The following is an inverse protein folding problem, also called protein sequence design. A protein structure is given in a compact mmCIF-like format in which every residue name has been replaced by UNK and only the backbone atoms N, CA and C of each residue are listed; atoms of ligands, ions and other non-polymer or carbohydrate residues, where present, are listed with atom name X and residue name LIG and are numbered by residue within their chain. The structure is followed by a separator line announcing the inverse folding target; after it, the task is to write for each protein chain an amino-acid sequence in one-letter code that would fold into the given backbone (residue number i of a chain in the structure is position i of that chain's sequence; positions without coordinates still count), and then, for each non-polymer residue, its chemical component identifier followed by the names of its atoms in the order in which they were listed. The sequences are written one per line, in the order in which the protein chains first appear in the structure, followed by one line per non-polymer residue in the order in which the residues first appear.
data_IF_009667980607
#
_entry.id   IF_009667980607
#
_cell.length_a   1.000
_cell.length_b   1.000
_cell.length_c   1.000
_cell.angle_alpha   90.00
_cell.angle_beta   90.00
_cell.angle_gamma   90.00
#
_symmetry.space_group_name_H-M   'P 1'
#
loop_
_entity.id
_entity.type
_entity.pdbx_description
1 polymer ?
#
# COMPACT_ATOMS: atom_id res chain seq x y z
N UNK A 1 -26.15 -9.08 -79.79
CA UNK A 1 -26.53 -7.71 -79.94
C UNK A 1 -28.03 -7.93 -79.59
N UNK A 2 -28.38 -6.91 -78.69
CA UNK A 2 -29.93 -7.19 -77.37
C UNK A 2 -29.35 -8.08 -76.16
N UNK A 3 -29.41 -7.68 -74.84
CA UNK A 3 -30.11 -6.35 -74.04
C UNK A 3 -31.48 -7.44 -73.82
N UNK A 4 -31.50 -7.29 -72.20
CA UNK A 4 -32.25 -7.25 -71.63
C UNK A 4 -32.09 -8.32 -70.29
N UNK A 5 -31.92 -7.59 -68.89
CA UNK A 5 -32.54 -6.65 -68.13
C UNK A 5 -33.82 -7.59 -67.45
N UNK A 6 -34.12 -7.61 -66.24
CA UNK A 6 -33.82 -7.02 -65.05
C UNK A 6 -34.20 -8.03 -63.60
N UNK A 7 -33.90 -8.15 -62.30
CA UNK A 7 -35.04 -7.83 -61.22
C UNK A 7 -35.67 -9.59 -61.22
N UNK A 8 -35.21 -10.37 -59.83
CA UNK A 8 -35.68 -9.16 -58.39
C UNK A 8 -35.06 -10.34 -57.23
N UNK A 9 -34.67 -9.38 -56.22
CA UNK A 9 -35.00 -9.12 -54.19
C UNK A 9 -35.03 -10.45 -54.39
N UNK A 10 -34.11 -10.80 -52.89
CA UNK A 10 -33.65 -10.95 -51.72
C UNK A 10 -33.12 -10.70 -51.20
N UNK A 11 -32.80 -9.75 -50.09
CA UNK A 11 -31.74 -9.01 -49.31
C UNK A 11 -31.89 -9.67 -48.32
N UNK A 12 -30.61 -10.31 -47.73
CA UNK A 12 -30.56 -10.75 -46.53
C UNK A 12 -28.94 -9.98 -46.16
N UNK A 13 -29.07 -9.12 -44.61
CA UNK A 13 -28.23 -8.68 -44.46
C UNK A 13 -27.42 -9.56 -43.54
N UNK A 14 -26.14 -9.91 -44.03
CA UNK A 14 -24.88 -10.38 -43.12
C UNK A 14 -23.97 -9.27 -42.96
N UNK A 15 -24.03 -8.39 -42.08
CA UNK A 15 -23.01 -7.72 -41.24
C UNK A 15 -21.93 -7.70 -41.26
N UNK A 16 -20.79 -8.17 -41.76
CA UNK A 16 -19.60 -8.43 -41.73
C UNK A 16 -18.59 -7.27 -40.91
N UNK A 17 -19.12 -7.61 -39.69
CA UNK A 17 -17.92 -6.96 -38.82
C UNK A 17 -16.45 -6.87 -39.46
N UNK A 18 -16.12 -5.84 -40.19
CA UNK A 18 -14.87 -5.01 -40.44
C UNK A 18 -13.64 -4.87 -39.37
N UNK A 19 -12.69 -6.23 -38.97
CA UNK A 19 -11.65 -6.23 -37.68
C UNK A 19 -10.85 -5.16 -38.45
N UNK A 20 -10.60 -3.97 -38.18
CA UNK A 20 -9.51 -3.14 -38.31
C UNK A 20 -8.77 -3.27 -37.58
N UNK A 21 -7.79 -4.17 -37.66
CA UNK A 21 -6.09 -4.42 -37.02
C UNK A 21 -5.39 -2.69 -37.80
N UNK A 22 -5.61 -2.21 -36.01
CA UNK A 22 -5.40 -1.28 -35.58
C UNK A 22 -2.94 -1.97 -35.60
N UNK A 23 -2.29 -1.69 -36.64
CA UNK A 23 -0.75 -1.99 -36.07
C UNK A 23 -0.50 -1.40 -35.23
N UNK A 24 -0.29 -1.56 -33.86
CA UNK A 24 0.24 -1.04 -32.76
C UNK A 24 1.42 -1.33 -33.47
N UNK A 25 2.12 0.01 -33.86
CA UNK A 25 3.81 0.24 -33.68
C UNK A 25 4.42 0.33 -32.76
N UNK A 26 4.78 -0.75 -32.22
CA UNK A 26 6.08 -0.83 -31.23
C UNK A 26 6.75 -0.34 -31.51
N UNK A 27 6.84 1.15 -31.28
CA UNK A 27 8.26 2.30 -31.08
C UNK A 27 8.81 1.35 -30.07
N UNK A 28 10.13 1.55 -30.37
CA UNK A 28 11.09 0.68 -29.88
C UNK A 28 11.28 1.32 -28.46
N UNK A 29 10.97 1.02 -26.92
CA UNK A 29 11.37 1.78 -26.14
C UNK A 29 12.56 2.22 -25.80
N UNK A 30 12.56 3.21 -26.17
CA UNK A 30 13.94 4.67 -25.91
C UNK A 30 14.18 3.98 -24.54
N UNK A 31 15.36 3.82 -24.15
CA UNK A 31 15.82 2.99 -22.44
C UNK A 31 15.47 4.01 -21.66
N UNK A 32 14.34 3.73 -20.73
CA UNK A 32 13.90 4.87 -19.94
C UNK A 32 15.43 5.56 -19.36
N UNK A 33 15.81 6.53 -19.54
CA UNK A 33 16.30 7.57 -18.94
C UNK A 33 15.64 7.11 -17.32
N UNK A 34 16.82 7.09 -15.92
CA UNK A 34 16.50 7.30 -14.71
C UNK A 34 15.77 8.24 -14.31
N UNK A 35 14.58 8.65 -14.93
CA UNK A 35 13.85 9.40 -14.50
C UNK A 35 12.82 9.16 -13.66
N UNK A 36 12.43 7.66 -13.75
CA UNK A 36 11.56 7.53 -12.61
C UNK A 36 12.00 6.68 -11.10
N UNK A 37 11.87 7.05 -10.18
CA UNK A 37 11.59 6.56 -9.16
C UNK A 37 10.78 5.79 -7.92
N UNK A 38 10.74 4.64 -7.39
CA UNK A 38 9.70 4.94 -6.53
C UNK A 38 10.06 4.73 -5.20
N UNK A 39 9.29 4.92 -3.86
CA UNK A 39 8.87 5.54 -2.67
C UNK A 39 8.17 4.57 -2.15
N UNK A 40 8.74 3.85 -0.75
CA UNK A 40 8.35 2.32 -0.45
C UNK A 40 7.87 3.56 1.33
N UNK A 41 6.23 3.75 1.71
CA UNK A 41 6.90 3.08 2.93
C UNK A 41 5.41 2.25 3.75
N UNK A 42 6.32 1.87 4.88
CA UNK A 42 4.89 0.99 5.69
C UNK A 42 5.02 1.17 7.08
N UNK A 43 4.05 -0.03 7.52
CA UNK A 43 3.83 0.36 9.23
C UNK A 43 3.24 -1.27 9.82
N UNK A 44 4.50 -2.01 10.24
CA UNK A 44 4.34 -3.27 10.55
C UNK A 44 4.21 -3.61 11.94
N UNK A 45 3.62 -4.36 12.40
CA UNK A 45 4.36 -5.33 13.78
C UNK A 45 5.55 -6.09 13.78
N UNK A 46 6.08 -5.86 14.27
CA UNK A 46 7.77 -6.89 14.28
C UNK A 46 7.51 -8.37 14.43
N UNK A 47 6.83 -8.36 15.72
CA UNK A 47 6.23 -9.88 16.31
C UNK A 47 5.16 -10.79 15.37
N UNK A 48 5.47 -11.77 15.45
CA UNK A 48 4.06 -12.94 15.09
C UNK A 48 2.97 -12.75 15.57
N UNK A 49 2.98 -12.09 16.65
CA UNK A 49 1.79 -12.22 17.87
C UNK A 49 2.00 -10.36 18.42
N UNK A 50 1.37 -9.59 18.45
CA UNK A 50 0.87 -8.30 18.75
C UNK A 50 -0.01 -8.56 19.83
N UNK A 51 0.15 -8.56 21.51
CA UNK A 51 -0.81 -8.37 22.55
C UNK A 51 -2.10 -7.20 22.16
N UNK A 52 -3.33 -7.03 22.46
CA UNK A 52 -4.47 -6.81 22.44
C UNK A 52 -4.34 -5.21 22.70
N UNK A 53 -3.83 -4.08 22.04
CA UNK A 53 -3.15 -2.56 22.55
C UNK A 53 -4.15 -1.84 23.34
N UNK A 54 -5.86 -2.24 23.47
CA UNK A 54 -6.80 -1.32 23.88
C UNK A 54 -7.39 -2.47 24.94
N UNK A 55 -6.31 -3.49 25.16
CA UNK A 55 -6.68 -4.42 26.44
C UNK A 55 -6.90 -3.88 27.86
N UNK A 56 -6.57 -2.66 28.26
CA UNK A 56 -6.90 -1.71 29.17
C UNK A 56 -8.24 -1.26 29.24
N UNK A 57 -8.76 -0.59 27.86
CA UNK A 57 -9.52 0.28 28.01
C UNK A 57 -10.84 -0.83 27.77
N UNK A 58 -10.92 -1.83 27.41
CA UNK A 58 -11.88 -2.64 26.57
C UNK A 58 -12.32 -4.00 27.47
N UNK A 59 -13.49 -4.51 27.29
CA UNK A 59 -13.72 -6.09 27.55
C UNK A 59 -12.94 -6.82 27.03
N UNK A 60 -12.10 -7.70 27.36
CA UNK A 60 -11.10 -8.32 26.35
C UNK A 60 -11.85 -9.06 25.68
N UNK A 61 -12.52 -8.63 24.61
CA UNK A 61 -13.29 -9.05 23.00
C UNK A 61 -12.02 -9.89 22.51
N UNK A 62 -10.90 -9.23 22.05
CA UNK A 62 -9.90 -9.94 21.63
C UNK A 62 -8.49 -10.03 22.53
N UNK A 63 -8.01 -10.73 22.75
CA UNK A 63 -6.75 -11.37 23.62
C UNK A 63 -5.16 -10.57 22.85
N UNK A 64 -5.47 -11.10 21.67
CA UNK A 64 -4.09 -10.92 20.68
C UNK A 64 -4.41 -10.90 18.97
N UNK A 65 -3.74 -10.35 18.47
CA UNK A 65 -3.54 -10.22 17.11
C UNK A 65 -2.39 -10.51 16.31
N UNK A 66 -2.47 -10.64 15.21
CA UNK A 66 -1.35 -11.64 14.21
C UNK A 66 -0.80 -10.27 13.86
N UNK A 67 0.73 -9.93 13.92
CA UNK A 67 1.79 -9.36 13.14
C UNK A 67 2.05 -9.55 12.05
N UNK A 68 3.25 -9.17 11.83
CA UNK A 68 3.80 -9.36 10.28
C UNK A 68 5.20 -10.27 10.32
N UNK A 69 6.00 -10.26 11.67
CA UNK A 69 6.89 -11.71 11.78
C UNK A 69 7.93 -11.11 10.66
N UNK A 70 8.55 -9.79 11.18
CA UNK A 70 9.78 -9.31 10.31
C UNK A 70 10.19 -8.44 10.85
N UNK A 71 12.03 -8.25 10.32
CA UNK A 71 12.44 -6.94 10.42
C UNK A 71 12.21 -5.40 9.21
N UNK A 72 13.08 -5.02 9.59
CA UNK A 72 13.18 -3.46 8.42
C UNK A 72 13.87 -4.57 6.95
N UNK A 73 12.86 -4.46 6.44
CA UNK A 73 13.41 -5.52 5.04
C UNK A 73 12.93 -4.56 3.50
N UNK A 74 13.55 -4.23 2.71
CA UNK A 74 12.89 -3.61 1.71
C UNK A 74 12.17 -4.55 0.69
N UNK A 75 12.22 -5.72 0.76
CA UNK A 75 11.55 -6.79 -0.35
C UNK A 75 10.21 -6.95 0.39
N UNK A 76 10.20 -6.95 1.66
CA UNK A 76 9.00 -6.81 2.42
C UNK A 76 8.46 -6.23 2.66
N UNK A 77 8.83 -4.64 2.08
CA UNK A 77 8.50 -3.94 2.46
C UNK A 77 7.80 -3.30 0.91
N UNK A 78 8.42 -3.36 -0.01
CA UNK A 78 7.75 -3.91 -1.57
C UNK A 78 6.82 -5.04 -1.44
N UNK A 79 6.49 -6.15 -1.26
CA UNK A 79 5.41 -6.82 -1.07
C UNK A 79 4.27 -6.36 -0.87
N UNK A 80 4.18 -5.22 -0.04
CA UNK A 80 3.17 -4.95 0.61
C UNK A 80 2.59 -5.36 1.53
N UNK A 81 3.23 -6.22 2.12
CA UNK A 81 2.47 -7.29 3.42
C UNK A 81 2.68 -6.14 4.79
N UNK A 82 1.96 -5.21 5.14
CA UNK A 82 2.30 -4.14 6.25
C UNK A 82 0.93 -3.94 6.65
N UNK A 83 0.44 -3.53 8.10
CA UNK A 83 -0.39 -3.21 8.62
C UNK A 83 -0.92 -2.10 7.95
N UNK A 84 -0.13 -0.85 6.86
CA UNK A 84 -0.73 -0.01 6.61
C UNK A 84 0.86 0.26 5.41
N UNK A 85 1.01 0.25 4.12
CA UNK A 85 1.84 0.14 2.96
C UNK A 85 1.04 1.31 1.76
N UNK A 86 2.32 2.18 1.50
CA UNK A 86 1.93 3.25 0.68
C UNK A 86 2.92 3.02 -0.55
N UNK A 87 2.86 3.01 -1.50
CA UNK A 87 3.92 3.11 -2.97
C UNK A 87 3.45 4.40 -3.42
N UNK A 88 4.63 5.21 -3.92
CA UNK A 88 4.56 6.27 -4.60
C UNK A 88 5.68 6.15 -5.93
N UNK A 89 5.29 6.33 -6.96
CA UNK A 89 5.82 6.50 -8.30
C UNK A 89 6.13 7.61 -8.49
N UNK A 90 7.35 8.29 -9.08
CA UNK A 90 7.49 9.77 -9.17
C UNK A 90 8.44 10.01 -10.76
N UNK A 91 8.01 10.60 -11.49
CA UNK A 91 8.98 11.36 -12.79
C UNK A 91 9.68 12.36 -12.16
N UNK A 92 11.07 12.50 -12.20
CA UNK A 92 11.78 13.25 -11.79
C UNK A 92 12.41 14.41 -12.58
N UNK A 93 11.82 14.33 -14.11
CA UNK A 93 11.79 14.97 -15.05
C UNK A 93 10.32 16.22 -15.15
N UNK A 94 9.44 15.08 -15.30
CA UNK A 94 8.07 15.93 -15.45
C UNK A 94 7.84 17.05 -14.83
N UNK A 95 6.75 17.92 -15.32
CA UNK A 95 6.02 19.10 -14.75
C UNK A 95 4.96 18.69 -13.33
N UNK A 96 4.41 17.70 -13.70
CA UNK A 96 3.61 16.55 -12.87
C UNK A 96 4.60 15.29 -12.51
N UNK A 97 5.16 15.44 -11.23
CA UNK A 97 5.99 14.29 -10.83
C UNK A 97 5.49 13.40 -10.48
N UNK A 98 4.05 13.26 -10.05
CA UNK A 98 3.40 11.95 -9.29
C UNK A 98 2.82 11.59 -10.78
N UNK A 99 3.25 9.98 -10.90
CA UNK A 99 2.58 9.03 -11.93
C UNK A 99 1.78 8.52 -11.33
N UNK A 100 1.99 7.59 -10.12
CA UNK A 100 0.68 6.94 -9.76
C UNK A 100 1.27 6.63 -7.72
N UNK A 101 0.39 6.61 -7.63
CA UNK A 101 0.40 6.04 -6.19
C UNK A 101 -0.77 4.99 -5.74
N UNK A 102 -0.17 4.53 -4.41
CA UNK A 102 -0.98 2.99 -4.03
C UNK A 102 -0.80 2.79 -3.06
N UNK A 103 -2.23 2.62 -1.99
CA UNK A 103 -2.35 2.52 -0.40
C UNK A 103 -2.95 1.76 -0.20
N UNK A 104 -2.35 0.63 0.69
CA UNK A 104 -3.30 -0.76 1.23
C UNK A 104 -2.46 -1.33 2.62
N UNK A 105 -3.79 -2.06 3.13
CA UNK A 105 -3.65 -2.63 4.12
C UNK A 105 -3.75 -3.95 4.44
N UNK A 106 -2.99 -5.07 5.03
CA UNK A 106 -3.11 -6.43 5.32
C UNK A 106 -4.39 -6.75 6.06
N UNK A 107 -4.60 -7.95 5.98
CA UNK A 107 -6.26 -8.41 6.93
C UNK A 107 -5.43 -8.49 8.33
N UNK A 108 -6.52 -7.31 9.13
CA UNK A 108 -6.17 -7.64 10.40
C UNK A 108 -6.82 -9.18 10.90
N UNK A 109 -6.09 -9.98 11.66
CA UNK A 109 -6.21 -11.29 12.40
C UNK A 109 -6.28 -11.08 13.65
N UNK A 110 -7.55 -11.36 14.52
CA UNK A 110 -7.28 -11.17 16.20
C UNK A 110 -7.98 -12.62 16.66
N UNK A 111 -7.60 -13.01 18.22
CA UNK A 111 -7.79 -14.12 18.72
C UNK A 111 -8.69 -13.47 19.87
N UNK A 112 -9.36 -14.26 20.69
CA UNK A 112 -10.25 -14.65 21.28
C UNK A 112 -10.59 -15.51 22.28
N UNK A 113 -10.92 -15.34 23.59
CA UNK A 113 -11.31 -16.96 23.80
C UNK A 113 -12.75 -17.41 24.00
N UNK A 114 -13.40 -18.57 23.54
CA UNK A 114 -14.66 -18.48 23.56
C UNK A 114 -14.95 -19.75 23.75
N UNK A 115 -15.14 -19.94 25.10
CA UNK A 115 -16.00 -21.43 25.80
C UNK A 115 -14.81 -21.57 26.36
N UNK A 116 -13.52 -21.25 26.49
CA UNK A 116 -11.90 -21.72 26.57
C UNK A 116 -11.59 -22.15 25.95
N UNK A 117 -11.78 -22.33 24.29
CA UNK A 117 -10.82 -22.44 23.40
C UNK A 117 -10.87 -21.01 22.68
N UNK A 118 -9.69 -20.83 21.83
CA UNK A 118 -8.93 -19.99 20.74
C UNK A 118 -9.95 -19.55 19.45
N UNK A 119 -10.24 -18.60 19.65
CA UNK A 119 -10.83 -18.47 18.00
C UNK A 119 -10.67 -17.12 17.21
N UNK A 120 -10.44 -17.15 15.88
CA UNK A 120 -9.59 -16.11 15.08
C UNK A 120 -10.81 -15.40 14.40
N UNK A 121 -10.75 -13.75 14.18
CA UNK A 121 -11.69 -13.43 13.58
C UNK A 121 -10.73 -12.84 12.13
N UNK A 122 -10.95 -12.44 11.37
CA UNK A 122 -10.28 -11.75 10.26
C UNK A 122 -11.09 -10.42 9.66
N UNK A 123 -10.86 -9.04 9.45
CA UNK A 123 -11.07 -8.10 8.45
C UNK A 123 -10.52 -7.36 8.41
N UNK A 124 -10.58 -6.61 7.06
CA UNK A 124 -9.89 -5.54 6.25
C UNK A 124 -10.49 -4.81 6.25
N UNK A 125 -9.91 -3.09 6.46
CA UNK A 125 -10.46 -2.18 6.19
C UNK A 125 -9.59 -1.23 4.96
N UNK A 126 -10.50 -0.28 4.63
CA UNK A 126 -9.82 0.38 3.45
C UNK A 126 -8.60 1.61 4.18
N UNK A 127 -7.21 1.97 3.67
CA UNK A 127 -6.89 2.21 4.76
C UNK A 127 -7.19 4.33 3.59
N UNK A 128 -7.22 5.02 4.47
CA UNK A 128 -7.22 6.70 4.38
C UNK A 128 -5.90 6.90 3.92
N UNK A 129 -5.61 7.79 2.58
CA UNK A 129 -4.37 8.27 2.24
C UNK A 129 -4.75 9.63 1.92
N UNK A 130 -3.87 10.43 1.46
CA UNK A 130 -3.57 11.68 0.61
C UNK A 130 -2.45 12.33 0.10
N UNK A 131 -1.93 12.17 -0.82
CA UNK A 131 -0.78 11.91 -1.39
C UNK A 131 -0.48 12.95 -2.18
N UNK A 132 0.46 13.80 -2.29
CA UNK A 132 0.68 14.93 -3.35
C UNK A 132 2.03 14.94 -3.46
N UNK A 133 2.48 15.28 -5.31
CA UNK A 133 4.00 15.63 -5.74
C UNK A 133 3.71 16.80 -6.38
N UNK A 134 4.69 18.28 -6.04
CA UNK A 134 4.53 19.38 -6.89
C UNK A 134 6.12 19.44 -7.24
N UNK A 135 6.61 20.43 -8.39
CA UNK A 135 7.38 21.16 -8.79
C UNK A 135 7.44 22.15 -8.34
N UNK A 136 8.43 22.42 -7.50
CA UNK A 136 8.79 24.02 -7.17
C UNK A 136 10.15 23.86 -7.70
N UNK A 137 10.57 24.72 -8.88
CA UNK A 137 11.87 24.74 -9.12
C UNK A 137 12.69 23.42 -10.12
N UNK A 138 13.66 22.94 -9.33
CA UNK A 138 14.18 22.04 -9.64
C UNK A 138 14.00 21.03 -8.61
N UNK A 139 12.90 21.34 -7.38
CA UNK A 139 12.85 20.10 -6.32
C UNK A 139 11.60 19.77 -6.83
N UNK A 140 11.35 18.39 -6.07
CA UNK A 140 9.48 18.33 -5.87
C UNK A 140 9.37 17.70 -4.70
N UNK A 141 8.64 18.88 -4.32
CA UNK A 141 7.83 18.75 -2.68
C UNK A 141 6.87 17.59 -2.66
N UNK A 142 6.53 16.35 -1.70
CA UNK A 142 5.94 15.20 -2.05
C UNK A 142 5.52 15.33 -0.19
N UNK A 143 4.16 15.19 -0.26
CA UNK A 143 3.51 15.21 1.07
C UNK A 143 3.06 14.00 0.78
N UNK A 144 3.12 12.77 1.98
CA UNK A 144 2.87 11.69 2.01
C UNK A 144 2.13 11.55 3.02
N UNK A 145 0.63 11.09 3.67
CA UNK A 145 -0.52 10.43 4.65
C UNK A 145 -1.22 9.63 4.35
N UNK A 146 -0.57 8.79 5.34
CA UNK A 146 -1.78 7.52 5.51
C UNK A 146 -2.26 7.30 6.77
N UNK A 147 -3.16 6.18 6.58
CA UNK A 147 -3.73 6.11 7.96
C UNK A 147 -4.65 4.86 7.85
N UNK A 148 -4.28 3.49 8.83
CA UNK A 148 -5.62 2.49 8.72
C UNK A 148 -5.57 2.38 10.40
N UNK A 149 -6.89 1.83 10.54
CA UNK A 149 -7.85 1.47 11.71
C UNK A 149 -7.66 0.32 11.93
N UNK A 150 -7.64 -0.49 13.01
CA UNK A 150 -8.28 -2.14 13.25
C UNK A 150 -9.54 -1.82 13.15
N UNK A 151 -9.99 -2.64 11.94
CA UNK A 151 -11.12 -3.14 11.86
C UNK A 151 -12.34 -3.74 13.06
N UNK A 152 -11.52 -4.50 14.06
CA UNK A 152 -11.78 -5.31 14.45
C UNK A 152 -11.84 -4.96 16.00
N UNK A 153 -11.20 -4.28 16.14
CA UNK A 153 -11.83 -3.15 17.58
C UNK A 153 -12.73 -2.49 17.27
N UNK A 154 -13.07 -1.20 16.11
CA UNK A 154 -13.82 -0.70 15.50
C UNK A 154 -15.16 -0.85 15.60
N UNK A 155 -15.48 -2.15 15.14
CA UNK A 155 -16.83 -2.97 15.12
C UNK A 155 -17.33 -3.41 16.51
N UNK A 156 -16.49 -3.97 17.39
CA UNK A 156 -16.49 -3.65 19.10
C UNK A 156 -16.55 -3.03 20.23
N UNK A 157 -16.13 -1.61 19.32
CA UNK A 157 -15.95 -0.62 20.45
C UNK A 157 -17.33 -0.36 20.81
N UNK A 158 -17.75 0.01 22.47
CA UNK A 158 -18.62 0.28 22.84
C UNK A 158 -19.04 2.37 22.19
N UNK A 159 -20.49 2.36 22.05
CA UNK A 159 -19.93 3.80 21.28
C UNK A 159 -19.78 5.02 21.94
N UNK A 160 -19.60 5.05 23.28
CA UNK A 160 -18.95 5.50 23.96
C UNK A 160 -17.49 5.74 24.58
N UNK A 161 -16.66 4.55 23.42
CA UNK A 161 -15.37 4.07 24.08
C UNK A 161 -14.53 5.21 23.74
N UNK A 162 -13.57 5.66 23.78
CA UNK A 162 -12.49 6.52 22.92
C UNK A 162 -12.21 4.95 21.90
N UNK A 163 -11.55 5.93 20.38
CA UNK A 163 -11.17 5.29 19.49
C UNK A 163 -9.77 5.04 19.74
N UNK A 164 -9.65 3.87 19.36
CA UNK A 164 -8.34 3.56 18.89
C UNK A 164 -7.48 3.99 18.27
N UNK A 165 -6.70 4.34 18.58
CA UNK A 165 -5.25 5.18 17.61
C UNK A 165 -4.84 4.25 16.43
N UNK A 166 -5.10 4.78 15.12
CA UNK A 166 -5.10 4.05 14.16
C UNK A 166 -3.17 4.01 13.57
N UNK A 167 -2.69 3.24 12.55
CA UNK A 167 -1.39 2.85 12.58
C UNK A 167 -1.37 4.36 11.46
N UNK A 168 -0.29 5.55 11.58
CA UNK A 168 0.06 6.22 10.86
C UNK A 168 1.13 7.21 10.84
N UNK A 169 1.29 7.64 9.09
CA UNK A 169 2.23 8.51 9.05
C UNK A 169 1.89 9.67 8.52
N UNK A 170 2.55 10.72 8.11
CA UNK A 170 2.71 12.10 7.63
C UNK A 170 4.03 12.68 7.42
N UNK A 171 4.36 12.68 6.18
CA UNK A 171 5.93 12.83 5.60
C UNK A 171 6.19 14.07 4.37
N UNK A 172 7.08 14.63 5.07
CA UNK A 172 7.09 16.05 3.70
C UNK A 172 8.48 15.28 3.53
N UNK A 173 8.55 15.65 2.19
CA UNK A 173 9.96 14.89 1.16
C UNK A 173 10.35 16.00 0.26
N UNK A 174 11.20 16.67 0.30
CA UNK A 174 12.00 17.56 -0.73
C UNK A 174 12.74 16.52 -1.72
N UNK A 175 13.04 16.72 -2.56
CA UNK A 175 13.68 15.92 -3.58
C UNK A 175 14.03 16.78 -4.87
N UNK A 176 15.60 16.82 -4.97
CA UNK A 176 15.90 17.43 -6.05
C UNK A 176 16.91 16.80 -6.75
N UNK A 177 17.21 16.27 -8.17
CA UNK A 177 18.28 15.55 -9.02
C UNK A 177 19.55 16.37 -9.14
N UNK A 178 20.57 15.72 -8.65
CA UNK A 178 22.01 16.50 -9.24
C UNK A 178 22.34 16.44 -10.22
N UNK A 179 22.58 15.94 -11.64
CA UNK A 179 23.21 14.60 -12.24
C UNK A 179 22.32 13.28 -11.94
N UNK A 180 23.49 12.55 -11.56
CA UNK A 180 23.41 11.29 -11.18
C UNK A 180 22.92 11.13 -9.81
N UNK A 181 22.68 11.91 -9.12
CA UNK A 181 22.41 12.04 -7.55
C UNK A 181 21.11 12.19 -7.93
N UNK A 182 20.49 12.31 -6.37
CA UNK A 182 18.64 12.61 -5.81
C UNK A 182 19.55 13.23 -4.93
N UNK A 183 19.09 14.67 -4.10
CA UNK A 183 19.31 14.72 -2.68
C UNK A 183 17.84 15.10 -2.33
N UNK A 184 17.47 14.82 -1.09
CA UNK A 184 16.67 14.55 -0.40
C UNK A 184 16.68 15.29 0.92
N UNK A 185 15.60 15.94 1.51
CA UNK A 185 15.59 16.26 2.65
C UNK A 185 14.24 15.55 4.00
N UNK A 186 14.14 14.34 4.40
CA UNK A 186 12.47 14.10 4.50
C UNK A 186 12.20 14.27 6.38
N UNK A 187 11.21 14.99 6.43
CA UNK A 187 10.90 15.09 8.06
C UNK A 187 9.30 14.49 8.06
N UNK A 188 8.62 14.36 9.31
CA UNK A 188 7.16 13.80 9.03
C UNK A 188 6.89 13.97 10.85
N UNK A 189 6.00 12.97 10.88
CA UNK A 189 5.52 12.12 11.88
C UNK A 189 5.17 10.86 11.79
N UNK A 190 5.55 9.72 12.75
CA UNK A 190 4.90 8.45 12.94
C UNK A 190 4.11 8.39 14.39
N UNK A 191 3.33 7.36 14.40
CA UNK A 191 3.00 6.79 16.11
C UNK A 191 4.11 6.20 15.82
N UNK A 192 4.27 6.18 17.64
CA UNK A 192 4.99 5.33 18.40
C UNK A 192 4.76 3.46 18.23
N UNK A 193 4.10 3.17 17.77
CA UNK A 193 3.42 2.13 17.19
C UNK A 193 2.25 1.75 16.16
N UNK A 194 2.40 0.79 15.57
CA UNK A 194 3.49 0.35 14.96
C UNK A 194 5.03 0.06 14.53
N UNK A 195 6.03 -0.49 14.13
CA UNK A 195 7.35 0.13 13.63
C UNK A 195 6.81 0.80 12.00
N UNK A 196 8.02 1.45 11.70
CA UNK A 196 7.78 2.21 10.26
C UNK A 196 8.78 2.16 9.52
N UNK A 197 8.87 1.93 8.27
CA UNK A 197 9.76 2.18 7.81
C UNK A 197 9.52 2.91 6.41
N UNK A 198 10.71 3.78 5.71
CA UNK A 198 10.49 4.63 4.72
C UNK A 198 11.49 4.22 3.56
N UNK A 199 11.87 3.90 2.32
CA UNK A 199 12.63 3.58 1.42
C UNK A 199 12.24 4.98 0.24
N UNK A 200 13.42 5.07 -0.21
CA UNK A 200 13.46 6.39 -1.89
C UNK A 200 14.39 5.50 -2.67
N UNK A 201 13.99 5.28 -3.36
CA UNK A 201 14.79 4.73 -4.58
C UNK A 201 15.56 3.39 -4.28
N UNK A 202 14.62 2.11 -2.98
CA UNK A 202 15.56 1.38 -2.97
C UNK A 202 16.40 1.74 -1.62
N UNK A 203 16.38 2.66 -1.38
CA UNK A 203 17.57 3.23 0.14
C UNK A 203 16.61 3.55 0.93
N UNK A 204 17.16 3.05 2.60
CA UNK A 204 16.28 3.11 3.92
C UNK A 204 16.62 4.88 4.28
N UNK A 205 15.44 5.40 4.25
CA UNK A 205 15.23 6.88 4.93
C UNK A 205 14.86 6.66 6.29
N UNK A 206 14.49 6.22 6.74
CA UNK A 206 13.60 5.80 8.18
C UNK A 206 13.43 4.70 8.28
N UNK A 207 13.75 4.01 9.50
CA UNK A 207 14.19 2.79 9.82
C UNK A 207 13.66 2.99 11.77
N UNK A 208 12.04 3.21 11.81
CA UNK A 208 11.82 3.27 13.13
C UNK A 208 11.07 2.20 14.20
N UNK A 209 12.35 1.52 14.73
CA UNK A 209 11.60 0.77 16.08
C UNK A 209 10.83 1.01 16.83
N UNK A 210 10.30 2.07 17.05
CA UNK A 210 9.51 2.60 17.77
C UNK A 210 8.41 1.86 18.97
N UNK A 211 8.11 0.98 17.95
CA UNK A 211 6.80 0.52 18.36
C UNK A 211 6.96 -0.94 19.20
N UNK A 212 7.79 -1.13 20.39
CA UNK A 212 7.98 -2.17 21.11
C UNK A 212 6.51 -2.39 22.14
N UNK A 213 6.17 -0.57 22.45
CA UNK A 213 5.39 -1.07 23.11
C UNK A 213 3.83 -0.70 22.85
N UNK A 214 2.87 -1.49 22.51
CA UNK A 214 1.51 -1.79 21.98
C UNK A 214 0.47 -1.13 22.92
N UNK A 215 1.40 -0.47 23.89
CA UNK A 215 0.32 0.31 24.67
C UNK A 215 0.15 2.01 24.67
N UNK A 216 1.29 2.19 24.04
CA UNK A 216 1.70 3.75 23.03
C UNK A 216 0.88 4.15 22.29
N UNK A 217 -0.04 3.53 21.59
CA UNK A 217 -0.64 3.73 20.32
C UNK A 217 -0.78 5.26 20.45
N UNK A 218 -0.75 6.02 21.58
CA UNK A 218 -1.62 7.99 21.77
C UNK A 218 -0.44 8.77 20.83
N UNK A 219 0.78 8.30 21.24
CA UNK A 219 1.65 9.16 20.88
C UNK A 219 2.68 9.61 19.84
N UNK A 220 2.61 10.76 19.22
CA UNK A 220 2.39 10.67 18.21
C UNK A 220 4.33 11.88 17.98
N UNK A 221 5.16 10.93 17.58
CA UNK A 221 6.73 10.97 17.49
C UNK A 221 7.16 11.59 15.65
N UNK A 222 7.45 13.05 16.38
CA UNK A 222 8.44 13.73 15.49
C UNK A 222 9.63 13.18 14.87
N UNK A 223 9.76 13.43 13.52
CA UNK A 223 10.91 12.99 12.60
C UNK A 223 11.16 14.24 12.23
N UNK A 224 12.40 14.30 12.89
CA UNK A 224 13.60 15.26 12.56
C UNK A 224 13.78 15.54 11.09
N UNK A 225 14.27 16.50 10.75
CA UNK A 225 14.83 16.31 9.33
C UNK A 225 16.06 15.56 9.18
N UNK A 226 15.74 14.83 8.76
CA UNK A 226 16.95 13.66 7.88
C UNK A 226 17.28 13.81 5.98
N UNK A 227 18.69 14.44 5.90
CA UNK A 227 19.03 14.79 4.48
C UNK A 227 19.84 13.81 4.38
N UNK A 228 19.73 13.82 2.86
CA UNK A 228 20.72 12.80 2.61
C UNK A 228 20.99 12.76 0.65
N UNK A 229 21.52 11.75 0.08
CA UNK A 229 22.03 11.90 -1.26
C UNK A 229 21.89 10.18 -1.90
N UNK A 230 21.30 10.01 -2.59
CA UNK A 230 21.40 9.16 -3.39
C UNK A 230 21.75 8.59 -4.78
N UNK A 231 22.14 7.61 -5.42
CA UNK A 231 22.92 7.19 -6.75
C UNK A 231 21.84 6.81 -7.31
N UNK A 232 21.79 7.42 -8.36
CA UNK A 232 20.61 7.20 -9.42
C UNK A 232 20.81 5.91 -10.13
N UNK A 233 22.16 5.19 -10.18
CA UNK A 233 22.90 4.62 -10.57
C UNK A 233 22.64 3.07 -10.61
N UNK A 234 21.96 3.15 -9.09
CA UNK A 234 21.50 2.36 -8.92
C UNK A 234 20.17 1.96 -8.46
N UNK A 235 19.54 2.88 -9.22
CA UNK A 235 18.06 2.71 -9.11
C UNK A 235 17.40 1.87 -9.97
N UNK A 236 17.06 0.37 -9.28
CA UNK A 236 15.91 -0.44 -10.40
C UNK A 236 14.45 -0.13 -10.80
N UNK A 237 13.85 0.38 -12.17
CA UNK A 237 13.31 0.57 -12.24
C UNK A 237 12.08 -0.31 -12.21
N UNK A 238 11.08 -0.33 -11.05
CA UNK A 238 10.30 -1.22 -10.75
C UNK A 238 9.39 -1.90 -11.58
N UNK A 239 8.92 -2.83 -11.60
CA UNK A 239 7.80 -3.12 -12.05
C UNK A 239 6.30 -3.45 -11.81
N UNK A 240 5.37 -2.42 -11.94
CA UNK A 240 4.33 -2.16 -11.60
C UNK A 240 3.80 -3.68 -11.37
N UNK A 241 3.68 -3.82 -9.51
CA UNK A 241 2.95 -4.87 -8.79
C UNK A 241 1.52 -4.89 -9.27
N UNK A 242 1.38 -5.63 -10.39
CA UNK A 242 -0.16 -6.27 -10.44
C UNK A 242 -0.77 -6.98 -9.62
N UNK A 243 -1.50 -6.59 -8.41
CA UNK A 243 -1.87 -7.66 -7.23
C UNK A 243 -3.09 -8.06 -8.43
N UNK A 244 -2.40 -9.33 -8.50
CA UNK A 244 -3.04 -10.33 -9.23
C UNK A 244 -3.11 -11.44 -8.58
N UNK A 245 -4.63 -11.15 -7.07
CA UNK A 245 -5.27 -11.81 -6.51
C UNK A 245 -4.60 -13.33 -6.14
N UNK A 246 -3.92 -13.31 -4.51
CA UNK A 246 -4.23 -13.88 -3.71
C UNK A 246 -5.50 -13.94 -3.10
N UNK A 247 -6.28 -14.82 -3.51
CA UNK A 247 -7.61 -15.39 -2.81
C UNK A 247 -7.03 -16.51 -2.17
N UNK A 248 -6.70 -16.77 -0.76
CA UNK A 248 -6.35 -17.62 -0.09
C UNK A 248 -7.40 -18.72 -0.09
N UNK A 249 -7.24 -19.34 -0.79
CA UNK A 249 -8.24 -20.45 -0.03
C UNK A 249 -8.23 -20.72 1.15
N UNK A 250 -9.77 -20.27 2.20
CA UNK A 250 -9.57 -20.83 3.01
C UNK A 250 -10.40 -21.97 3.07
N UNK A 251 -10.06 -23.10 2.88
CA UNK A 251 -10.29 -24.39 2.63
C UNK A 251 -11.50 -24.86 3.81
N UNK A 252 -12.07 -25.16 4.10
CA UNK A 252 -14.05 -26.05 4.34
C UNK A 252 -12.91 -26.65 5.84
N UNK A 253 -13.10 -26.18 7.22
CA UNK A 253 -13.02 -26.81 8.19
C UNK A 253 -15.03 -26.91 8.38
N UNK A 254 -15.48 -27.96 7.51
CA UNK A 254 -16.52 -28.40 8.32
C UNK A 254 -16.94 -28.77 9.36
N UNK A 255 -17.18 -27.95 10.68
CA UNK A 255 -17.90 -28.38 12.17
C UNK A 255 -18.62 -29.67 11.95
N UNK A 256 -18.81 -30.77 12.18
CA UNK A 256 -19.54 -31.96 12.74
C UNK A 256 -20.56 -31.77 13.93
N UNK A 257 -21.64 -31.12 13.77
CA UNK A 257 -22.43 -30.87 15.00
C UNK A 257 -22.72 -32.34 14.86
N UNK A 258 -22.51 -33.18 16.20
CA UNK A 258 -22.79 -34.29 16.70
C UNK A 258 -24.37 -34.07 17.37
N UNK A 259 -25.51 -34.07 16.72
CA UNK A 259 -26.75 -34.57 17.89
C UNK A 259 -26.33 -35.81 18.85
N UNK A 260 -26.54 -35.41 19.87
CA UNK A 260 -27.11 -36.68 21.12
C UNK A 260 -27.51 -35.58 22.60
#
# INVERSE_FOLDING_TARGET
MKMRSLNSWKLLLLTTASVTTANVVLTEATPASAATISLYFDAFIPEERAPNPASEVLPPFYTSFIGDDRGFDLEATQSGQARLFTQVLLDLEADEPLISSFTDTSPTVGFRIENGEEVSDTLKSAPTSAITATRSGDAILLNVFAEARNPLIEVFLPPDAPPVPPAQYNYQISLAKTGNFLDYTFSGTTREYPAYSAYIADTPVLLNSSGEDPFQLGVIEPIAPIQGQISLASATVPEPTTLAGLAVLGGLLALKRRAV
#
